data_IF_393047262664
#
_entry.id   IF_393047262664
#
_cell.length_a   1.000
_cell.length_b   1.000
_cell.length_c   1.000
_cell.angle_alpha   90.00
_cell.angle_beta   90.00
_cell.angle_gamma   90.00
#
_symmetry.space_group_name_H-M   'P 1'
#
loop_
_entity.id
_entity.type
_entity.pdbx_description
1 polymer ?
#
# COMPACT_ATOMS: atom_id res chain seq x y z
N UNK A 1 18.47 -37.43 -35.99
CA UNK A 1 18.17 -35.51 -35.98
C UNK A 1 17.34 -35.57 -34.55
N UNK A 2 17.99 -35.45 -33.87
CA UNK A 2 17.14 -35.26 -32.60
C UNK A 2 16.01 -33.83 -32.24
N UNK A 3 15.11 -33.89 -31.96
CA UNK A 3 13.99 -32.97 -31.68
C UNK A 3 14.38 -32.17 -30.38
N UNK A 4 14.35 -30.76 -30.44
CA UNK A 4 14.77 -30.21 -29.10
C UNK A 4 13.32 -30.21 -28.43
N UNK A 5 13.20 -30.01 -26.98
CA UNK A 5 12.00 -29.98 -26.17
C UNK A 5 12.02 -28.43 -26.44
N UNK A 6 10.95 -28.02 -26.86
CA UNK A 6 10.37 -26.63 -26.15
C UNK A 6 9.88 -26.29 -24.89
N UNK A 7 10.89 -25.70 -24.16
CA UNK A 7 10.27 -25.36 -22.93
C UNK A 7 9.20 -24.48 -22.82
N UNK A 8 8.16 -25.38 -22.26
CA UNK A 8 6.79 -24.89 -21.75
C UNK A 8 6.95 -23.83 -20.48
N UNK A 9 7.16 -22.85 -20.58
CA UNK A 9 7.16 -22.00 -19.14
C UNK A 9 5.86 -22.39 -18.70
N UNK A 10 5.89 -22.96 -17.72
CA UNK A 10 4.27 -23.32 -16.68
C UNK A 10 3.88 -22.02 -15.92
N UNK A 11 3.08 -21.45 -16.82
CA UNK A 11 2.32 -20.15 -16.24
C UNK A 11 1.25 -21.09 -14.47
N UNK A 12 1.91 -21.30 -13.86
CA UNK A 12 2.18 -21.75 -12.22
C UNK A 12 1.98 -20.51 -11.63
N UNK A 13 1.23 -19.56 -12.10
CA UNK A 13 1.15 -17.96 -11.74
C UNK A 13 1.87 -17.67 -10.16
N UNK A 14 2.54 -16.25 -9.89
CA UNK A 14 2.90 -15.63 -8.68
C UNK A 14 1.09 -15.64 -8.67
N UNK A 15 0.86 -15.21 -6.84
CA UNK A 15 -0.52 -14.85 -6.80
C UNK A 15 -0.68 -13.21 -7.79
N UNK A 16 -2.13 -12.90 -7.75
CA UNK A 16 -2.15 -11.66 -7.69
C UNK A 16 -1.63 -10.71 -6.87
N UNK A 17 -1.45 -10.48 -5.98
CA UNK A 17 -0.52 -9.92 -4.65
C UNK A 17 0.78 -9.46 -5.32
N UNK A 18 2.02 -10.68 -6.13
CA UNK A 18 3.13 -10.26 -6.60
C UNK A 18 2.96 -9.68 -7.96
N UNK A 19 2.01 -9.38 -8.54
CA UNK A 19 1.76 -8.30 -9.93
C UNK A 19 1.72 -6.79 -9.41
N UNK A 20 0.51 -6.59 -7.90
CA UNK A 20 0.34 -5.09 -7.67
C UNK A 20 1.68 -4.99 -6.91
N UNK A 21 2.73 -5.72 -6.16
CA UNK A 21 3.66 -5.48 -5.67
C UNK A 21 4.57 -5.12 -6.76
N UNK A 22 4.87 -5.60 -6.96
CA UNK A 22 6.00 -5.52 -8.63
C UNK A 22 5.83 -3.86 -9.46
N UNK A 23 4.35 -3.80 -10.01
CA UNK A 23 4.01 -2.70 -10.07
C UNK A 23 4.05 -1.30 -9.12
N UNK A 24 3.58 -1.37 -8.33
CA UNK A 24 3.91 -0.22 -7.49
C UNK A 24 5.66 0.02 -6.87
N UNK A 25 6.47 -0.85 -6.63
CA UNK A 25 7.62 -0.72 -6.42
C UNK A 25 8.35 -0.41 -7.61
N UNK A 26 8.04 -0.69 -9.04
CA UNK A 26 8.44 -0.05 -9.89
C UNK A 26 8.04 1.28 -10.68
N UNK A 27 7.03 1.86 -10.47
CA UNK A 27 6.15 2.95 -9.87
C UNK A 27 6.94 4.07 -9.34
N UNK A 28 7.11 3.35 -7.86
CA UNK A 28 8.39 4.15 -6.73
C UNK A 28 9.81 4.35 -7.05
N UNK A 29 10.10 3.44 -7.77
CA UNK A 29 11.44 3.68 -8.53
C UNK A 29 11.56 5.01 -9.92
N UNK A 30 10.25 4.80 -10.54
CA UNK A 30 10.23 6.00 -11.37
C UNK A 30 9.58 7.05 -11.11
N UNK A 31 9.01 7.38 -9.74
CA UNK A 31 8.25 8.68 -9.26
C UNK A 31 9.37 9.28 -8.51
N UNK A 32 10.49 9.49 -8.71
CA UNK A 32 11.99 9.87 -8.15
C UNK A 32 12.31 11.33 -8.40
N UNK A 33 10.79 12.65 -8.17
CA UNK A 33 11.19 13.79 -8.13
C UNK A 33 10.56 14.77 -7.09
N UNK A 34 9.50 14.25 -6.51
CA UNK A 34 8.45 14.95 -5.86
C UNK A 34 9.00 14.25 -4.12
N UNK A 35 9.57 14.25 -3.24
CA UNK A 35 9.06 13.59 -1.99
C UNK A 35 7.88 14.40 -1.14
N UNK A 36 7.53 14.38 -0.41
CA UNK A 36 6.30 15.16 0.76
C UNK A 36 7.48 15.70 1.41
N UNK A 37 7.11 16.70 1.57
CA UNK A 37 7.91 18.06 2.79
C UNK A 37 6.22 18.43 2.94
N UNK A 38 6.56 19.79 4.17
CA UNK A 38 6.08 20.24 5.11
C UNK A 38 4.78 21.07 3.83
N UNK A 39 5.50 21.68 2.98
CA UNK A 39 4.59 22.23 2.21
C UNK A 39 4.19 21.72 1.24
N UNK A 40 4.57 20.86 0.47
CA UNK A 40 3.64 20.40 -0.75
C UNK A 40 2.95 19.45 -0.45
N UNK A 41 2.03 19.06 0.42
CA UNK A 41 1.00 18.07 0.51
C UNK A 41 0.21 17.86 -0.68
N UNK A 42 -0.43 18.92 -1.14
CA UNK A 42 -1.45 18.86 -2.36
C UNK A 42 -0.84 18.32 -3.59
N UNK A 43 0.39 19.28 -3.62
CA UNK A 43 1.30 18.24 -5.36
C UNK A 43 1.45 16.46 -4.97
N UNK A 44 2.56 16.63 -4.01
CA UNK A 44 2.41 15.15 -3.22
C UNK A 44 1.32 14.08 -3.21
N UNK A 45 0.28 14.91 -3.25
CA UNK A 45 -1.16 13.70 -2.89
C UNK A 45 -1.37 14.04 -4.53
N UNK A 46 -1.18 14.62 -5.51
CA UNK A 46 -1.75 14.90 -6.65
C UNK A 46 -0.73 13.91 -8.02
N UNK A 47 0.27 13.28 -7.34
CA UNK A 47 1.35 12.43 -8.12
C UNK A 47 0.90 10.50 -6.94
N UNK A 48 0.48 10.62 -5.85
CA UNK A 48 0.00 9.96 -5.06
C UNK A 48 -1.15 8.77 -5.53
N UNK A 49 -1.82 9.79 -5.46
CA UNK A 49 -3.64 9.36 -5.79
C UNK A 49 -3.63 8.88 -7.01
N UNK A 50 -3.40 9.15 -8.03
CA UNK A 50 -3.86 8.29 -9.13
C UNK A 50 -2.81 6.99 -9.68
N UNK A 51 -1.86 7.10 -8.73
CA UNK A 51 -1.37 5.64 -8.55
C UNK A 51 -2.17 4.46 -7.61
N UNK A 52 -2.52 4.90 -6.57
CA UNK A 52 -3.57 4.71 -5.34
C UNK A 52 -4.63 3.70 -6.32
N UNK A 53 -5.20 5.05 -6.89
CA UNK A 53 -6.38 4.54 -7.56
C UNK A 53 -6.15 3.44 -8.65
N UNK A 54 -5.27 3.78 -9.77
CA UNK A 54 -4.61 3.06 -11.05
C UNK A 54 -4.47 1.33 -10.15
N UNK A 55 -3.86 1.17 -8.78
CA UNK A 55 -3.66 -0.26 -8.60
C UNK A 55 -5.35 -0.70 -7.62
N UNK A 56 -5.78 0.04 -7.35
CA UNK A 56 -7.33 0.04 -6.92
C UNK A 56 -6.92 -0.29 -4.82
N UNK A 57 -6.23 0.27 -4.86
CA UNK A 57 -5.75 0.20 -3.62
C UNK A 57 -6.59 1.88 -2.12
N UNK A 58 -7.42 2.05 -3.11
CA UNK A 58 -7.99 3.56 -2.31
C UNK A 58 -8.97 3.30 -0.95
N UNK A 59 -9.22 1.63 -0.68
CA UNK A 59 -9.94 1.10 0.47
C UNK A 59 -8.78 1.56 1.68
N UNK A 60 -7.84 1.25 1.28
CA UNK A 60 -6.73 1.55 2.46
C UNK A 60 -6.14 2.77 2.95
N UNK A 61 -6.37 3.62 2.76
CA UNK A 61 -6.79 5.19 2.45
C UNK A 61 -7.78 5.83 2.53
N UNK A 62 -9.07 4.81 2.74
CA UNK A 62 -10.08 5.45 3.15
C UNK A 62 -10.55 5.19 4.36
N UNK A 63 -10.86 6.14 4.90
CA UNK A 63 -11.64 5.67 6.41
C UNK A 63 -13.30 5.18 6.89
N UNK A 64 -13.79 5.05 5.44
CA UNK A 64 -15.07 4.82 5.21
C UNK A 64 -14.70 3.36 4.98
N UNK A 65 -13.71 2.77 4.73
CA UNK A 65 -13.66 1.50 4.22
C UNK A 65 -13.43 0.29 5.30
N UNK A 66 -14.21 -0.85 4.89
CA UNK A 66 -14.26 -2.10 6.13
C UNK A 66 -13.15 -2.49 6.28
N UNK A 67 -12.44 -2.58 7.30
CA UNK A 67 -10.67 -3.53 7.33
C UNK A 67 -11.67 -5.31 7.81
N UNK A 68 -11.14 -5.95 7.24
CA UNK A 68 -11.51 -7.73 6.56
C UNK A 68 -11.04 -8.03 8.65
N UNK A 69 -11.92 -8.63 9.07
CA UNK A 69 -11.36 -8.93 10.63
C UNK A 69 -10.13 -9.69 10.58
N UNK A 70 -9.42 -9.69 11.35
CA UNK A 70 -8.43 -10.60 11.85
C UNK A 70 -8.57 -12.29 11.60
N UNK A 71 -10.13 -12.48 12.04
CA UNK A 71 -10.17 -14.07 12.66
C UNK A 71 -11.87 -13.77 12.33
N UNK A 72 -12.36 -15.19 11.64
CA UNK A 72 -13.71 -15.76 11.50
C UNK A 72 -14.01 -16.37 12.72
N UNK A 73 -15.35 -15.98 13.11
CA UNK A 73 -15.70 -17.26 13.83
C UNK A 73 -16.68 -18.48 12.88
N UNK A 74 -15.94 -19.59 13.07
CA UNK A 74 -16.76 -21.04 12.27
C UNK A 74 -18.47 -21.30 13.07
N UNK A 75 -19.32 -20.83 12.19
CA UNK A 75 -20.50 -20.82 12.48
C UNK A 75 -20.56 -22.20 13.32
N UNK A 76 -20.52 -23.24 13.09
CA UNK A 76 -20.20 -24.62 13.93
C UNK A 76 -19.25 -24.75 15.60
N UNK A 77 -18.64 -23.79 15.76
CA UNK A 77 -17.53 -24.14 16.28
C UNK A 77 -17.30 -22.76 17.05
N UNK A 78 -17.47 -22.77 18.47
CA UNK A 78 -16.76 -21.25 18.59
C UNK A 78 -15.70 -20.86 18.75
N UNK A 79 -14.48 -21.62 18.04
CA UNK A 79 -13.45 -21.65 17.11
C UNK A 79 -12.84 -20.05 16.17
N UNK A 80 -12.06 -19.24 16.78
CA UNK A 80 -11.79 -17.83 16.05
C UNK A 80 -10.68 -18.73 15.15
N UNK A 81 -10.60 -18.55 13.44
CA UNK A 81 -9.75 -19.37 12.65
C UNK A 81 -9.32 -17.93 12.32
N UNK A 82 -7.97 -18.08 11.63
CA UNK A 82 -7.09 -16.58 11.00
C UNK A 82 -8.33 -16.66 9.59
N UNK A 83 -8.04 -14.91 9.63
CA UNK A 83 -9.08 -14.67 7.91
C UNK A 83 -7.74 -14.37 7.11
N UNK A 84 -7.75 -15.52 5.44
CA UNK A 84 -6.79 -14.96 4.59
C UNK A 84 -6.88 -13.70 4.21
N UNK A 85 -8.54 -13.38 4.07
CA UNK A 85 -8.40 -12.20 3.61
C UNK A 85 -8.05 -10.93 4.66
N UNK A 86 -7.99 -11.04 5.52
CA UNK A 86 -6.99 -10.22 6.50
C UNK A 86 -5.61 -10.24 5.97
N UNK A 87 -5.09 -11.59 5.73
CA UNK A 87 -3.48 -11.73 5.60
C UNK A 87 -2.85 -10.73 4.27
N UNK A 88 -3.79 -11.01 3.46
CA UNK A 88 -3.67 -10.38 1.76
C UNK A 88 -4.14 -9.05 2.63
N UNK A 89 -5.23 -8.34 2.67
CA UNK A 89 -5.10 -7.18 3.31
C UNK A 89 -4.07 -6.25 3.64
N UNK A 90 -3.38 -7.43 5.16
CA UNK A 90 -2.09 -6.92 5.49
C UNK A 90 -1.29 -6.91 4.53
N UNK A 91 -1.35 -7.83 3.97
CA UNK A 91 0.10 -7.91 2.77
C UNK A 91 0.80 -6.26 1.81
N UNK A 92 -1.08 -6.41 1.72
CA UNK A 92 -0.78 -4.72 0.91
C UNK A 92 -1.04 -3.53 1.54
N UNK A 93 -1.59 -3.41 2.65
CA UNK A 93 -1.42 -2.22 3.47
C UNK A 93 0.12 -1.78 3.75
N UNK A 94 1.00 -3.20 4.06
CA UNK A 94 2.21 -2.95 4.72
C UNK A 94 3.16 -2.27 3.15
N UNK A 95 2.73 -2.55 2.11
CA UNK A 95 3.64 -2.23 0.83
C UNK A 95 3.19 -1.27 0.58
N UNK A 96 2.19 -0.70 0.45
CA UNK A 96 1.48 0.86 0.46
C UNK A 96 2.57 2.00 1.44
N UNK A 97 2.39 1.40 2.84
CA UNK A 97 3.19 2.11 3.67
C UNK A 97 4.78 2.28 3.45
N UNK A 98 5.12 1.20 2.95
CA UNK A 98 6.81 1.15 1.97
C UNK A 98 6.78 1.96 1.42
N UNK A 99 5.65 2.04 0.20
CA UNK A 99 5.70 2.64 -0.93
C UNK A 99 5.53 4.48 -0.70
N UNK A 100 4.69 4.45 0.11
CA UNK A 100 4.17 5.97 0.64
C UNK A 100 5.48 6.77 1.43
N UNK A 101 6.31 6.18 2.11
CA UNK A 101 7.40 6.41 3.15
C UNK A 101 8.60 6.69 2.09
N UNK A 102 8.74 6.13 1.13
CA UNK A 102 9.93 6.18 -0.13
C UNK A 102 9.43 7.63 -0.71
N UNK A 103 8.31 7.86 -1.31
CA UNK A 103 7.39 9.13 -1.61
C UNK A 103 7.89 10.55 -0.54
N UNK A 104 8.43 10.33 1.02
CA UNK A 104 8.48 11.18 2.00
C UNK A 104 10.09 11.89 2.01
N UNK A 105 10.02 12.68 2.71
CA UNK A 105 11.28 13.46 2.75
C UNK A 105 11.59 12.61 4.42
N UNK A 106 12.96 12.81 4.90
CA UNK A 106 13.36 11.98 6.05
C UNK A 106 12.83 12.52 7.52
N UNK A 107 12.81 14.44 7.05
CA UNK A 107 12.16 14.61 8.37
C UNK A 107 10.75 14.58 8.64
N UNK A 108 9.72 14.27 7.38
CA UNK A 108 8.21 13.96 7.54
C UNK A 108 8.19 12.39 7.84
N UNK A 109 9.20 11.56 7.41
CA UNK A 109 9.19 10.10 7.59
C UNK A 109 9.06 9.82 8.91
N UNK A 110 9.93 10.37 9.37
CA UNK A 110 10.25 10.31 10.89
C UNK A 110 9.62 10.25 11.82
N UNK A 111 8.49 11.53 11.77
CA UNK A 111 7.53 12.48 12.23
C UNK A 111 6.42 11.05 12.40
N UNK A 112 6.45 10.67 11.14
CA UNK A 112 5.30 9.59 10.97
C UNK A 112 5.24 7.88 10.90
N UNK A 113 6.23 7.71 11.44
CA UNK A 113 7.05 6.56 12.26
C UNK A 113 6.49 5.62 12.97
N UNK A 114 5.46 6.31 13.61
CA UNK A 114 4.53 5.40 14.66
C UNK A 114 3.43 5.10 13.88
N UNK A 115 2.71 5.38 12.58
CA UNK A 115 1.63 5.17 11.91
C UNK A 115 1.93 3.45 11.61
N UNK A 116 0.51 2.50 11.55
CA UNK A 116 0.82 1.47 11.65
C UNK A 116 0.06 0.72 10.44
N UNK A 117 -1.12 2.08 9.44
CA UNK A 117 -1.90 1.76 8.66
C UNK A 117 -1.43 2.45 7.25
N UNK A 118 -1.94 2.39 6.18
CA UNK A 118 -2.06 3.50 5.16
C UNK A 118 -2.97 4.66 5.40
N UNK A 119 -4.22 4.29 5.86
CA UNK A 119 -5.15 5.47 5.92
C UNK A 119 -4.51 6.29 7.01
N UNK A 120 -4.03 5.93 8.47
CA UNK A 120 -3.13 6.28 9.10
C UNK A 120 -1.89 7.34 8.69
N UNK A 121 -0.97 6.89 7.90
CA UNK A 121 0.19 7.18 6.95
C UNK A 121 -0.57 8.79 6.41
N UNK A 122 -1.60 8.35 5.77
CA UNK A 122 -2.39 9.19 5.15
C UNK A 122 -2.58 10.57 5.25
N UNK A 123 -3.41 10.15 6.47
CA UNK A 123 -4.55 11.27 7.30
C UNK A 123 -3.23 11.83 7.93
N UNK A 124 -2.37 11.41 8.74
CA UNK A 124 -1.12 12.03 9.20
C UNK A 124 -0.38 12.81 8.28
N UNK A 125 -0.50 12.59 7.64
CA UNK A 125 0.73 13.22 5.99
C UNK A 125 0.17 14.33 6.23
N UNK A 126 -1.77 14.07 5.87
CA UNK A 126 -2.20 15.46 5.46
C UNK A 126 -2.42 16.74 6.97
N UNK A 127 -2.69 16.27 8.08
CA UNK A 127 -2.80 16.48 9.33
C UNK A 127 -1.07 17.69 9.36
N UNK A 128 -0.28 17.25 9.45
CA UNK A 128 0.81 17.53 9.75
C UNK A 128 1.06 18.79 8.54
N UNK A 129 0.73 18.82 7.63
CA UNK A 129 1.23 19.68 6.05
C UNK A 129 0.68 20.36 6.74
N UNK A 130 -0.79 20.50 6.94
CA UNK A 130 -2.19 21.33 7.05
C UNK A 130 -1.73 21.98 8.07
N UNK A 131 -1.44 21.72 9.58
CA UNK A 131 -1.28 22.40 10.41
C UNK A 131 -0.56 23.63 10.45
N UNK A 132 0.61 23.80 9.51
CA UNK A 132 1.85 24.86 9.61
C UNK A 132 0.94 26.00 8.47
N UNK A 133 -0.16 25.67 7.36
CA UNK A 133 -0.49 26.50 6.75
C UNK A 133 -1.32 27.81 7.41
N UNK A 134 -1.18 27.79 9.39
CA UNK A 134 -1.94 28.33 9.78
C UNK A 134 -1.21 29.61 10.80
N UNK A 135 0.28 29.81 10.01
CA UNK A 135 0.33 30.74 10.92
C UNK A 135 0.55 32.39 10.31
#
# INVERSE_FOLDING_TARGET
>A
MASSPSVTFDFSGPPPIAFKTYSLFQSSSQTSSIKLDRMNYLVWASVALPLIEGNRLQSHIDATALVPSMTVALSTTKEAIPNPEFDDWFSVDRMLIGWLRNMMSQDIMTQLLHCRTALELWSEARTLTSAISKS
#
